data_IF_071227570464
#
_entry.id   IF_071227570464
#
_cell.length_a   1.000
_cell.length_b   1.000
_cell.length_c   1.000
_cell.angle_alpha   90.00
_cell.angle_beta   90.00
_cell.angle_gamma   90.00
#
_symmetry.space_group_name_H-M   'P 1'
#
loop_
_entity.id
_entity.type
_entity.pdbx_description
1 polymer ?
#
# COMPACT_ATOMS: atom_id res chain seq x y z
N UNK A 1 33.07 -20.13 -2.47
CA UNK A 1 34.06 -19.19 -3.17
C UNK A 1 34.45 -17.80 -2.90
N UNK A 2 35.71 -18.47 -3.02
CA UNK A 2 36.65 -16.87 -2.83
C UNK A 2 36.73 -15.70 -3.72
N UNK A 3 36.88 -14.65 -3.02
CA UNK A 3 37.40 -13.16 -4.13
C UNK A 3 38.43 -13.80 -5.25
N UNK A 4 39.23 -14.36 -4.75
CA UNK A 4 40.08 -14.64 -5.68
C UNK A 4 39.58 -15.31 -6.93
N UNK A 5 38.93 -16.46 -6.63
CA UNK A 5 38.49 -17.90 -7.32
C UNK A 5 37.36 -17.29 -8.28
N UNK A 6 36.15 -15.90 -7.82
CA UNK A 6 35.36 -15.05 -8.11
C UNK A 6 36.40 -14.21 -9.95
N UNK A 7 37.59 -13.88 -9.27
CA UNK A 7 38.29 -12.77 -10.32
C UNK A 7 38.30 -13.96 -11.47
N UNK A 8 39.05 -14.79 -11.04
CA UNK A 8 39.92 -15.87 -12.25
C UNK A 8 38.63 -16.18 -13.44
N UNK A 9 37.90 -17.20 -12.47
CA UNK A 9 37.04 -17.89 -12.85
C UNK A 9 35.37 -17.19 -13.77
N UNK A 10 35.54 -16.06 -13.42
CA UNK A 10 33.99 -15.27 -13.75
C UNK A 10 34.83 -13.94 -14.25
N UNK A 11 35.19 -12.67 -13.58
CA UNK A 11 35.52 -11.73 -14.25
C UNK A 11 36.52 -11.61 -15.71
N UNK A 12 37.26 -12.05 -15.04
CA UNK A 12 38.69 -12.32 -16.42
C UNK A 12 38.26 -12.56 -17.53
N UNK A 13 37.79 -14.16 -17.54
CA UNK A 13 37.62 -15.03 -18.76
C UNK A 13 35.99 -14.72 -19.16
N UNK A 14 35.17 -14.71 -18.06
CA UNK A 14 33.53 -14.41 -18.85
C UNK A 14 33.26 -12.69 -19.72
N UNK A 15 33.59 -12.09 -18.40
CA UNK A 15 33.42 -10.43 -18.97
C UNK A 15 34.86 -10.25 -19.96
N UNK A 16 35.48 -10.20 -20.11
CA UNK A 16 36.44 -10.15 -21.38
C UNK A 16 35.77 -10.49 -22.65
N UNK A 17 35.64 -11.23 -22.41
CA UNK A 17 34.56 -12.21 -23.83
C UNK A 17 33.62 -11.60 -23.86
N UNK A 18 32.68 -11.19 -23.28
CA UNK A 18 31.62 -10.79 -23.35
C UNK A 18 31.50 -9.27 -24.09
N UNK A 19 32.66 -8.35 -23.43
CA UNK A 19 33.20 -7.09 -23.84
C UNK A 19 33.55 -7.07 -25.08
N UNK A 20 34.12 -8.28 -25.37
CA UNK A 20 35.01 -8.16 -26.93
C UNK A 20 33.75 -8.58 -27.83
N UNK A 21 33.05 -8.62 -27.54
CA UNK A 21 32.07 -9.81 -28.68
C UNK A 21 30.71 -8.79 -28.66
N UNK A 22 30.46 -7.43 -27.83
CA UNK A 22 28.81 -6.94 -27.15
C UNK A 22 29.55 -5.42 -26.82
N UNK A 23 30.93 -5.11 -27.20
CA UNK A 23 31.70 -3.82 -27.07
C UNK A 23 31.49 -3.36 -25.93
N UNK A 24 32.05 -1.89 -25.40
CA UNK A 24 32.10 -1.07 -24.46
C UNK A 24 30.59 -0.58 -23.58
N UNK A 25 30.05 -0.84 -23.92
CA UNK A 25 28.18 -0.44 -23.14
C UNK A 25 28.00 -1.15 -22.35
N UNK A 26 28.72 -2.54 -21.63
CA UNK A 26 28.49 -3.33 -20.57
C UNK A 26 27.97 -2.80 -19.46
N UNK A 27 27.10 -2.96 -19.08
CA UNK A 27 27.12 -2.79 -17.02
C UNK A 27 26.99 -4.37 -16.47
N UNK A 28 27.92 -4.64 -15.79
CA UNK A 28 27.93 -5.71 -15.05
C UNK A 28 27.55 -5.85 -13.61
N UNK A 29 26.73 -7.15 -13.73
CA UNK A 29 25.73 -7.33 -12.42
C UNK A 29 25.78 -8.59 -12.09
N UNK A 30 25.87 -8.66 -10.55
CA UNK A 30 26.28 -9.64 -9.73
C UNK A 30 25.60 -9.81 -8.70
N UNK A 31 25.25 -10.72 -7.96
CA UNK A 31 24.35 -11.06 -6.86
C UNK A 31 24.41 -10.55 -5.29
N UNK A 32 25.59 -9.39 -5.17
CA UNK A 32 26.29 -9.06 -4.10
C UNK A 32 26.38 -10.10 -2.83
N UNK A 33 27.20 -11.41 -3.26
CA UNK A 33 27.56 -12.27 -1.95
C UNK A 33 29.07 -11.90 -1.27
N UNK A 34 29.21 -12.28 -0.50
CA UNK A 34 30.38 -11.61 -0.12
C UNK A 34 31.69 -11.80 -0.85
N UNK A 35 31.94 -12.74 -1.61
CA UNK A 35 33.07 -13.05 -2.20
C UNK A 35 33.12 -11.52 -3.36
N UNK A 36 32.15 -10.80 -3.62
CA UNK A 36 32.20 -10.32 -5.22
C UNK A 36 32.19 -8.41 -4.30
N UNK A 37 32.29 -8.68 -2.94
CA UNK A 37 32.36 -7.29 -1.95
C UNK A 37 33.84 -7.31 -1.39
N UNK A 38 34.74 -8.04 -2.16
CA UNK A 38 36.21 -7.98 -1.46
C UNK A 38 37.07 -6.64 -2.20
N UNK A 39 37.83 -6.79 -1.51
CA UNK A 39 38.56 -4.67 -1.76
C UNK A 39 39.22 -5.16 -3.56
N UNK A 40 40.43 -6.73 -3.31
CA UNK A 40 40.84 -6.90 -4.41
C UNK A 40 39.24 -7.04 -5.79
N UNK A 41 38.25 -7.36 -5.89
CA UNK A 41 37.27 -7.21 -6.95
C UNK A 41 37.26 -6.29 -7.29
N UNK A 42 36.89 -4.69 -6.60
CA UNK A 42 36.59 -3.57 -6.41
C UNK A 42 37.82 -3.12 -7.14
N UNK A 43 39.04 -3.35 -6.77
CA UNK A 43 40.20 -2.99 -7.69
C UNK A 43 40.46 -3.72 -9.19
N UNK A 44 39.96 -4.84 -9.04
CA UNK A 44 39.97 -5.10 -10.44
C UNK A 44 39.32 -4.87 -11.74
N UNK A 45 37.76 -4.90 -11.11
CA UNK A 45 36.37 -3.89 -11.57
C UNK A 45 37.00 -2.42 -12.11
N UNK A 46 37.50 -1.21 -11.40
CA UNK A 46 38.26 -0.06 -11.52
C UNK A 46 39.20 -0.50 -12.71
N UNK A 47 40.34 -1.35 -12.76
CA UNK A 47 41.21 -1.59 -13.57
C UNK A 47 41.28 -1.56 -15.13
N UNK A 48 39.86 -2.64 -15.08
CA UNK A 48 39.22 -3.01 -16.07
C UNK A 48 37.88 -2.41 -16.71
N UNK A 49 38.08 -1.30 -15.98
CA UNK A 49 36.94 0.21 -16.85
C UNK A 49 35.80 -0.62 -16.72
N UNK A 50 35.11 -1.54 -15.92
CA UNK A 50 33.80 -2.42 -15.84
C UNK A 50 32.59 -1.86 -14.99
N UNK A 51 31.99 -1.22 -15.18
CA UNK A 51 30.59 -0.07 -14.87
C UNK A 51 30.04 -1.36 -13.54
N UNK A 52 30.05 -1.44 -12.60
CA UNK A 52 29.02 -2.04 -11.98
C UNK A 52 27.83 -1.78 -11.81
N UNK A 53 26.56 -2.56 -11.83
CA UNK A 53 25.16 -2.27 -11.63
C UNK A 53 25.51 -1.76 -10.12
N UNK A 54 25.10 -0.66 -9.03
CA UNK A 54 24.71 0.10 -7.84
C UNK A 54 23.14 -0.54 -7.59
N UNK A 55 23.49 -2.07 -6.73
CA UNK A 55 22.04 -1.83 -6.09
C UNK A 55 21.71 -1.28 -4.56
N UNK A 56 20.37 -0.73 -4.29
CA UNK A 56 19.80 -0.36 -3.26
C UNK A 56 20.20 -1.38 -2.29
N UNK A 57 20.41 -1.21 -0.87
CA UNK A 57 20.69 -2.20 0.17
C UNK A 57 19.53 -3.77 0.38
N UNK A 58 19.45 -4.57 0.17
CA UNK A 58 18.11 -5.60 0.54
C UNK A 58 16.96 -5.11 -0.25
N UNK A 59 17.79 -5.67 -2.00
CA UNK A 59 16.83 -5.91 -2.52
C UNK A 59 16.54 -7.20 -3.36
N UNK A 60 15.93 -8.19 -2.40
CA UNK A 60 16.19 -9.82 -2.96
C UNK A 60 15.33 -10.04 -4.18
N UNK A 61 13.96 -9.25 -4.12
CA UNK A 61 12.80 -9.39 -5.55
C UNK A 61 13.58 -8.62 -6.99
N UNK A 62 14.89 -7.67 -6.49
CA UNK A 62 15.18 -6.94 -8.12
C UNK A 62 16.46 -7.68 -8.69
N UNK A 63 16.61 -8.90 -8.47
CA UNK A 63 18.19 -9.34 -8.74
C UNK A 63 17.40 -10.51 -9.72
N UNK A 64 18.01 -10.98 -10.67
CA UNK A 64 17.25 -11.55 -11.38
C UNK A 64 17.92 -12.97 -11.21
N UNK A 65 19.67 -12.97 -10.56
CA UNK A 65 20.13 -14.14 -10.44
C UNK A 65 19.91 -14.73 -8.68
N UNK A 66 19.39 -13.65 -7.88
CA UNK A 66 18.40 -14.32 -6.76
C UNK A 66 17.10 -15.51 -6.82
N UNK A 67 16.60 -14.59 -8.39
CA UNK A 67 15.11 -15.34 -8.26
C UNK A 67 15.21 -16.69 -9.06
N UNK A 68 16.10 -16.78 -9.66
CA UNK A 68 16.97 -18.08 -10.53
C UNK A 68 17.62 -18.77 -9.27
N UNK A 69 18.06 -18.47 -8.04
CA UNK A 69 18.90 -19.51 -7.04
C UNK A 69 17.31 -20.20 -6.11
N UNK A 70 16.65 -18.97 -6.30
CA UNK A 70 15.41 -19.64 -5.42
C UNK A 70 14.18 -20.80 -6.44
N UNK A 71 14.53 -20.55 -7.51
CA UNK A 71 13.85 -21.64 -8.53
C UNK A 71 14.78 -22.81 -8.67
N UNK A 72 15.86 -22.46 -8.41
CA UNK A 72 16.93 -24.11 -7.91
C UNK A 72 16.88 -24.55 -6.93
N UNK A 73 16.93 -23.63 -5.45
CA UNK A 73 16.37 -24.10 -4.00
C UNK A 73 15.30 -25.22 -3.96
N UNK A 74 14.10 -24.24 -4.19
CA UNK A 74 12.71 -24.93 -4.04
C UNK A 74 12.60 -26.13 -5.44
N UNK A 75 12.86 -26.35 -5.97
CA UNK A 75 13.12 -27.51 -6.83
C UNK A 75 14.14 -28.37 -6.23
N UNK A 76 15.09 -28.40 -5.55
CA UNK A 76 16.09 -29.34 -4.82
C UNK A 76 14.91 -29.81 -3.28
N UNK A 77 14.25 -28.87 -2.95
CA UNK A 77 13.64 -28.59 -1.71
C UNK A 77 12.65 -30.05 -2.08
N UNK A 78 12.38 -29.84 -3.28
CA UNK A 78 11.38 -31.09 -3.68
C UNK A 78 11.48 -32.39 -3.80
N UNK A 79 13.27 -32.39 -3.63
CA UNK A 79 13.24 -33.68 -4.38
C UNK A 79 13.29 -35.02 -3.40
N UNK A 80 12.65 -36.42 -3.62
CA UNK A 80 11.94 -36.90 -2.99
C UNK A 80 13.82 -37.59 -2.18
N UNK A 81 15.05 -37.58 -2.92
CA UNK A 81 16.37 -37.84 -2.54
C UNK A 81 16.92 -36.70 -1.77
N UNK A 82 16.67 -36.13 -1.14
CA UNK A 82 17.24 -34.51 -0.42
C UNK A 82 19.05 -34.91 -0.36
N UNK A 83 19.97 -34.12 -1.62
CA UNK A 83 21.43 -33.94 -1.16
C UNK A 83 21.74 -33.72 0.28
N UNK A 84 22.64 -34.94 1.09
CA UNK A 84 23.53 -34.76 2.54
C UNK A 84 24.60 -34.43 2.29
N UNK A 85 25.26 -33.69 1.17
CA UNK A 85 26.78 -33.58 1.17
C UNK A 85 26.59 -32.47 0.03
N UNK A 86 28.09 -31.64 0.39
CA UNK A 86 28.13 -30.32 -1.06
C UNK A 86 28.41 -31.05 -2.57
N UNK A 87 28.84 -32.02 -2.54
CA UNK A 87 28.92 -33.04 -3.86
C UNK A 87 27.55 -33.39 -4.51
N UNK A 88 26.51 -33.81 -3.46
CA UNK A 88 25.74 -34.02 -3.96
C UNK A 88 24.80 -32.73 -4.32
N UNK A 89 24.75 -32.21 -3.05
CA UNK A 89 24.04 -30.62 -3.76
C UNK A 89 24.60 -30.20 -4.96
N UNK A 90 25.94 -29.79 -5.11
CA UNK A 90 26.03 -29.59 -6.90
C UNK A 90 25.56 -30.05 -7.65
N UNK A 91 25.49 -31.83 -7.74
CA UNK A 91 25.07 -32.33 -8.75
C UNK A 91 23.94 -32.15 -8.71
N UNK A 92 22.76 -31.98 -7.87
CA UNK A 92 21.42 -31.34 -7.77
C UNK A 92 21.19 -30.27 -8.58
N UNK A 93 21.88 -29.21 -7.49
CA UNK A 93 21.69 -27.63 -7.96
C UNK A 93 22.14 -27.45 -9.97
N UNK A 94 23.14 -28.15 -10.65
CA UNK A 94 23.30 -28.40 -12.05
C UNK A 94 22.58 -29.22 -12.86
N UNK A 95 21.62 -30.39 -12.15
CA UNK A 95 20.76 -30.58 -12.63
C UNK A 95 19.26 -30.57 -12.77
N UNK A 96 19.18 -29.61 -12.02
CA UNK A 96 17.82 -28.75 -11.52
C UNK A 96 18.02 -27.55 -12.44
N UNK A 97 19.13 -26.69 -12.88
CA UNK A 97 19.46 -25.51 -13.51
C UNK A 97 19.30 -26.20 -15.01
N UNK A 98 19.77 -26.97 -15.15
CA UNK A 98 19.61 -27.57 -16.31
C UNK A 98 18.13 -28.08 -17.05
N UNK A 99 17.43 -28.07 -16.39
CA UNK A 99 15.56 -28.69 -16.67
C UNK A 99 15.12 -27.19 -16.14
N UNK A 100 15.65 -25.75 -16.02
CA UNK A 100 14.68 -24.85 -16.27
C UNK A 100 14.61 -24.47 -17.78
N UNK A 101 13.71 -23.88 -18.05
CA UNK A 101 12.90 -23.98 -19.79
C UNK A 101 13.69 -22.33 -20.12
N UNK A 102 14.65 -22.35 -21.11
CA UNK A 102 15.53 -21.13 -21.15
C UNK A 102 14.28 -19.71 -21.79
N UNK A 103 12.51 -20.55 -21.66
CA UNK A 103 12.41 -18.95 -21.61
C UNK A 103 11.87 -18.44 -20.17
N UNK A 104 12.20 -19.06 -19.05
CA UNK A 104 11.53 -18.79 -17.61
C UNK A 104 13.12 -17.90 -17.68
N UNK A 105 14.13 -18.08 -18.11
CA UNK A 105 15.31 -17.37 -18.09
C UNK A 105 15.48 -16.51 -18.77
N UNK A 106 14.81 -16.19 -20.03
CA UNK A 106 14.19 -14.87 -21.01
C UNK A 106 13.22 -13.79 -20.52
N UNK A 107 12.36 -14.75 -19.76
CA UNK A 107 11.27 -13.56 -18.83
C UNK A 107 12.02 -13.20 -17.84
N UNK A 108 12.87 -14.03 -17.14
CA UNK A 108 13.32 -12.49 -15.94
C UNK A 108 14.76 -11.82 -16.27
N UNK A 109 15.01 -12.19 -17.70
CA UNK A 109 15.39 -11.47 -17.98
C UNK A 109 15.22 -10.24 -18.57
N UNK A 110 13.77 -10.44 -19.59
CA UNK A 110 13.16 -8.97 -20.35
C UNK A 110 12.97 -8.00 -19.03
N UNK A 111 12.22 -8.80 -17.92
CA UNK A 111 11.63 -8.46 -16.60
C UNK A 111 12.95 -7.43 -15.87
N UNK A 112 14.30 -7.59 -15.93
CA UNK A 112 15.18 -7.07 -14.87
C UNK A 112 14.89 -5.58 -15.88
N UNK A 113 14.92 -5.35 -16.82
CA UNK A 113 14.97 -3.47 -17.21
C UNK A 113 13.39 -2.82 -16.80
N UNK A 114 12.60 -4.03 -16.33
CA UNK A 114 11.28 -2.89 -15.52
C UNK A 114 11.65 -3.26 -14.30
N UNK A 115 12.40 -4.17 -13.89
CA UNK A 115 12.44 -3.76 -12.28
C UNK A 115 13.59 -2.90 -11.69
N UNK A 116 14.55 -2.36 -12.56
CA UNK A 116 15.77 -1.72 -12.06
C UNK A 116 15.17 0.21 -12.84
N UNK A 117 14.44 0.09 -13.87
CA UNK A 117 13.57 1.26 -13.89
C UNK A 117 12.85 1.90 -12.76
N UNK A 118 12.24 0.94 -12.02
CA UNK A 118 10.97 1.67 -11.09
C UNK A 118 11.88 1.96 -9.57
N UNK A 119 13.01 1.41 -9.87
CA UNK A 119 14.09 2.05 -8.42
C UNK A 119 14.65 3.95 -9.21
N UNK A 120 14.43 3.83 -10.07
CA UNK A 120 14.61 5.21 -10.70
C UNK A 120 13.78 6.78 -10.94
N UNK A 121 12.74 6.02 -10.97
CA UNK A 121 11.82 6.18 -11.53
C UNK A 121 9.92 6.47 -10.19
N UNK A 122 11.18 7.65 -9.53
CA UNK A 122 9.70 8.44 -8.43
C UNK A 122 10.52 9.90 -8.86
N UNK A 123 10.50 10.86 -9.39
CA UNK A 123 8.83 11.03 -9.67
C UNK A 123 9.06 11.53 -11.29
N UNK A 124 7.49 11.50 -12.09
CA UNK A 124 7.37 11.69 -13.11
C UNK A 124 7.44 10.86 -14.11
N UNK A 125 6.40 9.87 -14.45
CA UNK A 125 6.45 9.19 -15.58
C UNK A 125 5.23 9.82 -16.14
N UNK A 126 5.83 10.10 -17.96
CA UNK A 126 4.95 10.57 -18.74
C UNK A 126 3.78 9.03 -18.61
N UNK A 127 2.56 9.68 -18.32
CA UNK A 127 1.59 9.02 -18.69
C UNK A 127 1.63 7.33 -18.97
N UNK A 128 1.98 7.28 -20.39
CA UNK A 128 2.01 6.06 -21.24
C UNK A 128 3.16 5.20 -21.05
N UNK A 129 4.02 5.69 -20.27
CA UNK A 129 4.97 4.62 -20.00
C UNK A 129 4.83 4.36 -18.55
N UNK A 130 3.68 5.22 -17.84
CA UNK A 130 3.77 4.71 -16.19
C UNK A 130 2.45 3.17 -16.53
N UNK A 131 1.28 3.28 -17.14
CA UNK A 131 0.43 2.44 -18.03
C UNK A 131 0.83 1.00 -18.56
N UNK A 132 1.67 1.44 -19.43
CA UNK A 132 2.14 0.16 -19.74
C UNK A 132 3.42 -0.68 -18.91
N UNK A 133 3.80 -0.34 -17.49
CA UNK A 133 4.43 -0.65 -16.72
C UNK A 133 3.95 -1.29 -15.54
N UNK A 134 2.72 -0.69 -15.34
CA UNK A 134 1.63 -1.16 -14.50
C UNK A 134 0.77 -2.72 -14.90
N UNK A 135 0.64 -2.38 -16.35
CA UNK A 135 -0.14 -3.41 -16.98
C UNK A 135 0.48 -4.34 -17.06
N UNK A 136 2.08 -4.54 -17.33
CA UNK A 136 3.22 -5.47 -17.61
C UNK A 136 3.49 -6.04 -15.85
N UNK A 137 3.41 -5.52 -14.81
CA UNK A 137 3.80 -5.75 -13.62
C UNK A 137 2.50 -6.69 -13.07
N UNK A 138 1.41 -6.24 -13.75
CA UNK A 138 0.24 -7.26 -13.97
C UNK A 138 -0.09 -8.66 -14.50
N UNK A 139 0.97 -8.68 -15.68
CA UNK A 139 1.03 -10.03 -16.07
C UNK A 139 1.80 -10.80 -15.39
N UNK A 140 2.94 -10.48 -14.89
CA UNK A 140 4.07 -11.18 -14.27
C UNK A 140 3.61 -11.17 -12.38
N UNK A 141 3.21 -10.49 -11.80
CA UNK A 141 2.71 -10.50 -10.54
C UNK A 141 1.45 -11.68 -10.60
N UNK A 142 1.17 -12.00 -9.29
CA UNK A 142 -0.32 -12.36 -8.35
C UNK A 142 -0.32 -12.35 -7.33
N UNK A 143 -1.71 -12.30 -7.27
CA UNK A 143 -2.28 -12.03 -6.04
C UNK A 143 -1.87 -11.26 -4.96
N UNK A 144 -1.56 -11.32 -3.46
CA UNK A 144 -1.55 -10.08 -2.79
C UNK A 144 -0.31 -9.20 -2.55
N UNK A 145 1.19 -9.81 -3.28
CA UNK A 145 1.99 -8.84 -3.93
C UNK A 145 1.94 -8.63 -5.15
N UNK A 146 0.90 -8.75 -6.15
CA UNK A 146 0.97 -8.03 -7.34
C UNK A 146 -0.07 -6.52 -6.71
N UNK A 147 -1.22 -6.53 -5.73
CA UNK A 147 -1.72 -5.59 -5.55
C UNK A 147 -1.02 -5.03 -4.77
N UNK A 148 -0.05 -5.33 -3.72
CA UNK A 148 0.81 -4.41 -3.00
C UNK A 148 1.54 -3.28 -3.96
N UNK A 149 2.32 -3.85 -4.99
CA UNK A 149 3.08 -3.29 -5.98
C UNK A 149 2.29 -2.39 -6.95
N UNK A 150 1.26 -2.84 -7.30
CA UNK A 150 0.52 -1.68 -7.77
C UNK A 150 -0.11 -0.70 -6.98
N UNK A 151 -0.43 -1.15 -5.67
CA UNK A 151 -0.80 0.12 -5.20
C UNK A 151 0.29 1.01 -4.70
N UNK A 152 1.63 0.58 -4.32
CA UNK A 152 3.18 1.69 -4.20
C UNK A 152 3.18 2.19 -5.38
N UNK A 153 2.85 1.51 -6.75
CA UNK A 153 3.67 2.81 -7.63
C UNK A 153 2.17 3.75 -8.33
N UNK A 154 0.75 3.42 -8.20
CA UNK A 154 -0.36 4.06 -8.18
C UNK A 154 0.11 5.63 -7.09
N UNK A 155 0.09 6.96 -8.13
CA UNK A 155 0.00 7.90 -7.33
C UNK A 155 -1.24 7.67 -5.91
N UNK A 156 -0.86 8.67 -5.44
CA UNK A 156 -1.77 8.63 -3.85
C UNK A 156 -3.20 8.47 -3.43
N UNK A 157 -3.28 9.91 -4.18
CA UNK A 157 -4.44 10.34 -4.67
C UNK A 157 -5.55 9.35 -5.44
N UNK A 158 -4.79 9.05 -6.59
CA UNK A 158 -5.47 7.84 -7.70
C UNK A 158 -5.72 6.69 -7.15
N UNK A 159 -4.94 6.27 -6.48
CA UNK A 159 -5.17 5.31 -5.34
C UNK A 159 -6.35 5.27 -4.59
N UNK A 160 -6.32 6.36 -3.61
CA UNK A 160 -7.98 6.27 -2.87
C UNK A 160 -8.51 6.40 -3.65
N UNK A 161 -9.09 6.63 -4.52
CA UNK A 161 -9.97 7.06 -5.89
C UNK A 161 -10.09 5.47 -6.42
N UNK A 162 -9.75 5.11 -6.77
CA UNK A 162 -9.50 3.52 -7.43
C UNK A 162 -10.31 2.26 -6.08
N UNK A 163 -9.37 2.99 -4.98
CA UNK A 163 -9.85 1.98 -3.67
C UNK A 163 -11.62 2.76 -2.89
N UNK A 164 -11.70 3.74 -3.04
CA UNK A 164 -13.13 3.87 -2.85
C UNK A 164 -14.41 3.32 -4.18
N UNK A 165 -13.85 3.55 -5.37
CA UNK A 165 -14.45 2.55 -6.97
C UNK A 165 -14.53 0.94 -6.47
N UNK A 166 -13.81 0.59 -5.72
CA UNK A 166 -13.84 -0.77 -5.48
C UNK A 166 -14.74 -1.43 -4.18
N UNK A 167 -14.90 -0.47 -3.33
CA UNK A 167 -15.50 -0.18 -2.01
C UNK A 167 -16.87 -0.23 -2.70
N UNK A 168 -17.58 1.01 -3.58
CA UNK A 168 -18.41 1.14 -4.21
C UNK A 168 -19.28 -0.04 -5.43
N UNK A 169 -17.94 -0.47 -6.31
CA UNK A 169 -18.82 -1.04 -6.95
C UNK A 169 -18.57 -2.46 -6.84
N UNK A 170 -20.02 -3.09 -6.79
CA UNK A 170 -19.71 -4.51 -6.96
C UNK A 170 -21.06 -5.10 -6.27
N UNK A 171 -21.55 -6.11 -6.05
CA UNK A 171 -22.35 -7.22 -4.95
C UNK A 171 -22.27 -6.53 -3.70
N UNK A 172 -22.74 -5.57 -3.69
CA UNK A 172 -23.00 -4.93 -1.70
C UNK A 172 -21.76 -3.83 -1.51
N UNK A 173 -21.45 -3.21 -0.58
CA UNK A 173 -20.45 -2.19 -0.60
C UNK A 173 -20.05 -2.54 0.22
N UNK A 174 -18.11 -2.00 0.07
CA UNK A 174 -17.32 -2.32 1.86
C UNK A 174 -17.31 -0.61 2.40
N UNK A 175 -18.51 -0.80 3.53
CA UNK A 175 -18.56 0.57 3.78
C UNK A 175 -17.60 0.55 4.51
N UNK A 176 -16.92 0.09 5.12
CA UNK A 176 -15.56 0.25 6.65
C UNK A 176 -14.38 0.98 5.14
N UNK A 177 -14.10 0.47 4.14
CA UNK A 177 -12.84 0.94 3.28
C UNK A 177 -13.37 2.65 3.55
N UNK A 178 -14.54 2.79 2.93
CA UNK A 178 -15.05 4.26 2.57
C UNK A 178 -14.94 5.30 3.98
N UNK A 179 -15.41 4.84 5.05
CA UNK A 179 -15.23 5.56 6.06
C UNK A 179 -13.69 5.57 6.59
N UNK A 180 -12.92 4.83 6.28
CA UNK A 180 -11.26 5.07 6.54
C UNK A 180 -10.90 6.01 5.81
N UNK A 181 -11.28 5.90 4.50
CA UNK A 181 -10.43 6.57 3.54
C UNK A 181 -11.24 7.98 3.98
N UNK A 182 -12.56 8.30 4.01
CA UNK A 182 -13.14 9.49 3.95
C UNK A 182 -12.55 10.53 5.31
N UNK A 183 -12.86 9.77 6.91
CA UNK A 183 -12.71 10.51 8.31
C UNK A 183 -10.79 10.39 7.88
N UNK A 184 -9.89 10.12 7.52
CA UNK A 184 -8.61 10.00 7.96
C UNK A 184 -8.00 10.90 7.34
N UNK A 185 -8.19 11.76 6.02
CA UNK A 185 -7.60 12.87 5.21
C UNK A 185 -8.31 14.18 5.92
N UNK A 186 -7.74 15.54 5.40
CA UNK A 186 -8.54 16.37 5.66
C UNK A 186 -8.83 16.90 4.32
N UNK A 187 -10.10 17.74 4.04
CA UNK A 187 -10.68 17.98 3.20
C UNK A 187 -10.52 18.55 1.86
N UNK A 188 -9.08 18.84 1.85
CA UNK A 188 -8.38 19.51 0.96
C UNK A 188 -7.91 18.34 0.04
N UNK A 189 -7.65 16.73 0.90
CA UNK A 189 -7.22 16.02 0.10
C UNK A 189 -8.89 15.07 0.05
N UNK A 190 -9.41 15.11 0.62
CA UNK A 190 -10.77 14.45 0.66
C UNK A 190 -11.34 15.25 -1.19
N UNK A 191 -11.28 16.36 -1.05
CA UNK A 191 -11.37 17.12 -2.57
C UNK A 191 -11.05 16.67 -3.74
N UNK A 192 -9.22 16.45 -3.64
CA UNK A 192 -8.37 16.06 -4.48
C UNK A 192 -9.03 14.64 -4.61
N UNK A 193 -9.15 13.84 -3.78
CA UNK A 193 -9.98 12.43 -3.90
C UNK A 193 -10.78 12.17 -4.89
N UNK A 194 -11.79 12.88 -4.71
CA UNK A 194 -13.15 13.18 -5.01
C UNK A 194 -13.54 13.61 -6.57
N UNK A 195 -12.49 14.46 -7.24
CA UNK A 195 -11.95 14.94 -8.17
C UNK A 195 -11.92 13.78 -8.55
N UNK A 196 -9.89 13.50 -9.16
CA UNK A 196 -9.74 12.34 -9.12
C UNK A 196 -10.78 10.94 -9.23
N UNK A 197 -11.61 11.03 -8.57
CA UNK A 197 -12.73 9.81 -8.78
C UNK A 197 -13.37 10.07 -10.50
N UNK A 198 -13.87 11.68 -10.09
CA UNK A 198 -14.95 11.87 -11.01
C UNK A 198 -13.73 11.92 -12.81
N UNK A 199 -12.57 12.26 -12.77
CA UNK A 199 -11.80 12.06 -13.62
C UNK A 199 -11.35 10.69 -14.34
N UNK A 200 -11.59 9.42 -13.69
CA UNK A 200 -11.22 7.76 -13.79
C UNK A 200 -12.09 7.47 -14.38
N UNK A 201 -14.38 7.91 -13.39
CA UNK A 201 -15.08 6.98 -13.28
C UNK A 201 -15.95 7.64 -14.33
N UNK A 202 -16.07 9.04 -14.43
CA UNK A 202 -17.14 9.48 -15.46
C UNK A 202 -18.15 9.79 -14.74
N UNK A 203 -18.30 9.89 -13.37
CA UNK A 203 -19.00 9.47 -12.46
C UNK A 203 -18.94 10.63 -11.02
N UNK A 204 -19.35 11.56 -10.02
CA UNK A 204 -19.07 12.08 -9.10
C UNK A 204 -19.24 10.77 -8.01
N UNK A 205 -18.21 11.07 -6.99
CA UNK A 205 -17.83 10.27 -6.16
C UNK A 205 -19.17 10.42 -5.21
N UNK A 206 -20.00 10.90 -4.75
CA UNK A 206 -21.05 11.65 -3.97
C UNK A 206 -22.44 10.97 -4.88
N UNK A 207 -22.43 10.60 -6.21
CA UNK A 207 -23.44 9.88 -6.65
C UNK A 207 -23.25 8.60 -6.90
N UNK A 208 -22.08 8.17 -6.59
CA UNK A 208 -21.75 6.47 -6.71
C UNK A 208 -22.76 6.26 -5.31
N UNK A 209 -21.85 6.87 -4.02
CA UNK A 209 -22.35 6.97 -2.98
C UNK A 209 -23.54 7.00 -2.72
N UNK A 210 -24.48 7.88 -3.02
CA UNK A 210 -25.77 7.64 -2.96
C UNK A 210 -26.36 6.35 -3.52
N UNK A 211 -25.80 5.89 -4.93
CA UNK A 211 -26.71 4.90 -5.66
C UNK A 211 -26.47 3.73 -5.09
N UNK A 212 -25.15 3.75 -4.26
CA UNK A 212 -25.01 2.43 -3.78
C UNK A 212 -25.45 2.18 -2.14
N UNK A 213 -25.51 3.11 -1.46
CA UNK A 213 -25.86 3.50 0.46
C UNK A 213 -27.36 3.62 -0.38
N UNK A 214 -27.99 3.37 1.49
CA UNK A 214 -29.63 4.16 1.35
C UNK A 214 -29.35 4.50 3.08
N UNK A 215 -30.84 5.26 3.57
CA UNK A 215 -30.58 5.81 5.17
C UNK A 215 -29.60 6.64 5.61
N UNK A 216 -29.42 6.24 6.77
CA UNK A 216 -28.23 7.25 7.86
C UNK A 216 -26.83 6.68 7.31
N UNK A 217 -26.48 5.80 6.80
CA UNK A 217 -25.16 5.48 6.29
C UNK A 217 -24.71 6.62 4.93
N UNK A 218 -25.86 6.35 3.93
CA UNK A 218 -25.86 7.35 3.23
C UNK A 218 -25.82 9.10 3.33
N UNK A 219 -26.32 9.60 4.82
CA UNK A 219 -26.11 10.69 4.99
C UNK A 219 -24.85 10.91 5.48
N UNK A 220 -24.16 9.46 6.08
CA UNK A 220 -23.16 10.10 7.00
C UNK A 220 -22.14 10.12 5.97
N UNK A 221 -22.08 9.05 4.75
CA UNK A 221 -20.35 8.97 3.66
C UNK A 221 -20.67 9.82 2.75
N UNK A 222 -21.82 10.39 2.71
CA UNK A 222 -22.17 11.87 1.70
C UNK A 222 -21.38 12.86 2.46
N UNK A 223 -22.01 13.31 3.82
CA UNK A 223 -21.35 14.30 4.91
C UNK A 223 -19.82 14.21 4.59
N UNK A 224 -19.50 12.92 4.64
CA UNK A 224 -17.76 12.67 4.84
C UNK A 224 -16.93 13.17 3.57
N UNK A 225 -17.65 12.63 2.39
CA UNK A 225 -16.91 13.24 0.88
C UNK A 225 -17.15 14.50 0.32
N UNK A 226 -18.19 15.28 0.71
CA UNK A 226 -18.33 16.65 0.75
C UNK A 226 -17.23 17.88 1.33
N UNK A 227 -17.43 19.35 1.02
CA UNK A 227 -16.69 19.69 1.73
C UNK A 227 -17.84 20.27 3.56
N UNK A 228 -17.21 19.80 4.59
CA UNK A 228 -17.70 19.41 5.86
C UNK A 228 -16.75 21.07 6.30
N UNK A 229 -17.64 22.35 6.96
CA UNK A 229 -16.83 23.43 6.96
C UNK A 229 -15.92 23.43 8.54
N UNK A 230 -16.06 22.66 9.27
CA UNK A 230 -15.65 22.36 10.29
C UNK A 230 -14.11 21.55 10.51
N UNK A 231 -14.43 20.28 9.43
CA UNK A 231 -13.42 19.44 9.40
C UNK A 231 -11.97 20.35 8.84
N UNK A 232 -11.55 21.44 8.19
CA UNK A 232 -11.16 22.36 7.62
C UNK A 232 -10.12 22.93 8.81
N UNK A 233 -9.96 22.88 10.12
CA UNK A 233 -9.26 23.56 10.56
C UNK A 233 -8.20 22.76 11.62
N UNK A 234 -7.67 22.47 11.28
CA UNK A 234 -6.37 22.51 12.01
C UNK A 234 -5.97 23.82 12.88
N UNK A 235 -6.70 24.25 13.61
CA UNK A 235 -6.77 24.92 14.73
C UNK A 235 -7.34 24.04 15.61
N UNK A 236 -5.86 23.95 16.37
CA UNK A 236 -5.75 23.18 17.91
C UNK A 236 -6.53 24.11 18.82
N UNK A 237 -6.99 24.82 18.67
CA UNK A 237 -8.21 25.78 19.26
C UNK A 237 -9.21 24.76 19.37
N UNK A 238 -9.89 24.51 20.53
CA UNK A 238 -11.22 24.02 21.13
C UNK A 238 -12.24 25.43 21.71
N UNK A 239 -13.26 24.78 21.51
CA UNK A 239 -14.44 25.54 22.31
C UNK A 239 -15.17 25.11 23.17
N UNK A 240 -14.95 24.68 24.55
CA UNK A 240 -15.55 24.32 25.40
C UNK A 240 -17.36 24.02 25.53
N UNK A 241 -17.58 25.54 25.37
CA UNK A 241 -18.66 25.74 25.72
C UNK A 241 -19.64 24.70 24.68
N UNK A 242 -19.21 25.02 23.48
CA UNK A 242 -19.76 24.60 21.67
C UNK A 242 -19.37 23.14 22.05
N UNK A 243 -18.40 22.24 22.54
CA UNK A 243 -18.51 20.89 23.48
C UNK A 243 -19.13 20.71 23.89
N UNK A 244 -19.25 21.08 25.57
CA UNK A 244 -20.61 20.64 26.30
C UNK A 244 -22.07 20.49 25.57
N UNK A 245 -22.16 21.99 25.10
CA UNK A 245 -23.68 21.82 24.11
C UNK A 245 -23.71 20.63 22.96
N UNK A 246 -22.65 20.44 22.41
CA UNK A 246 -22.85 19.03 21.42
C UNK A 246 -22.88 17.71 22.54
N UNK A 247 -22.12 17.70 23.37
CA UNK A 247 -22.19 16.63 24.21
C UNK A 247 -23.68 16.57 25.03
N UNK A 248 -24.45 17.35 25.00
CA UNK A 248 -25.39 17.52 25.95
C UNK A 248 -26.59 17.08 24.05
N UNK A 249 -26.38 17.51 23.43
CA UNK A 249 -27.24 17.45 22.34
C UNK A 249 -27.11 15.90 21.74
N UNK A 250 -25.93 15.23 21.60
CA UNK A 250 -25.49 13.70 21.63
C UNK A 250 -26.70 12.94 22.90
N UNK A 251 -26.68 13.51 24.33
CA UNK A 251 -27.58 12.90 24.73
C UNK A 251 -28.96 12.97 24.88
N UNK A 252 -29.45 14.12 24.54
CA UNK A 252 -30.76 13.97 24.01
C UNK A 252 -31.37 13.91 23.03
N UNK A 253 -30.14 13.54 21.76
CA UNK A 253 -30.71 12.77 20.85
C UNK A 253 -30.84 11.19 20.78
N UNK A 254 -29.88 10.79 21.66
CA UNK A 254 -29.85 9.11 21.76
C UNK A 254 -30.31 9.11 23.41
N UNK A 255 -29.53 8.50 24.49
CA UNK A 255 -29.97 7.78 26.12
C UNK A 255 -31.34 8.27 26.26
N UNK A 256 -31.90 9.92 26.33
CA UNK A 256 -32.71 10.17 27.00
C UNK A 256 -34.18 10.56 26.03
N UNK A 257 -34.18 9.68 24.29
CA UNK A 257 -35.58 9.41 24.18
C UNK A 257 -35.98 8.36 24.52
N UNK A 258 -37.80 8.49 24.75
CA UNK A 258 -37.99 7.41 25.54
C UNK A 258 -38.23 6.14 24.01
N UNK A 259 -37.79 6.30 22.56
CA UNK A 259 -37.69 5.34 21.63
C UNK A 259 -37.29 6.05 20.76
N UNK A 260 -36.15 4.98 20.19
CA UNK A 260 -34.99 5.72 18.65
C UNK A 260 -34.50 6.46 19.29
N UNK A 261 -33.71 7.02 17.92
CA UNK A 261 -32.50 7.48 18.14
C UNK A 261 -32.40 8.88 17.39
N UNK A 262 -32.06 10.35 17.55
CA UNK A 262 -31.77 11.39 16.22
C UNK A 262 -30.65 10.87 15.77
N UNK A 263 -30.58 10.36 14.77
CA UNK A 263 -29.05 10.38 14.40
C UNK A 263 -28.86 11.19 13.23
N UNK A 264 -29.68 11.93 12.86
CA UNK A 264 -29.31 13.46 12.60
C UNK A 264 -28.41 14.15 13.20
N UNK A 265 -29.05 14.06 14.48
CA UNK A 265 -28.03 14.90 15.52
C UNK A 265 -26.63 14.43 15.44
N UNK A 266 -26.43 12.96 15.66
CA UNK A 266 -25.28 12.52 15.57
C UNK A 266 -24.13 13.01 14.43
N UNK A 267 -25.05 12.41 13.11
CA UNK A 267 -24.56 12.60 11.82
C UNK A 267 -23.99 14.26 11.88
N UNK A 268 -24.39 14.94 12.62
CA UNK A 268 -23.79 16.53 12.35
C UNK A 268 -23.16 16.86 13.45
N UNK A 269 -22.72 16.47 14.57
CA UNK A 269 -21.66 16.06 15.59
C UNK A 269 -20.41 15.94 15.16
N UNK A 270 -20.63 14.70 14.44
CA UNK A 270 -19.72 13.57 14.03
C UNK A 270 -18.56 13.75 12.87
N UNK A 271 -19.75 14.69 11.73
CA UNK A 271 -18.92 15.09 10.21
C UNK A 271 -18.31 16.51 10.68
N UNK A 272 -18.97 17.62 11.71
CA UNK A 272 -18.79 18.91 11.50
C UNK A 272 -17.48 19.64 12.54
N UNK A 273 -17.08 18.85 13.42
CA UNK A 273 -16.43 19.16 14.26
C UNK A 273 -14.96 18.71 13.51
N UNK A 274 -14.05 19.56 13.93
CA UNK A 274 -12.32 19.28 14.24
C UNK A 274 -12.36 17.93 14.74
N UNK A 275 -10.83 17.22 14.79
CA UNK A 275 -10.36 16.16 15.54
C UNK A 275 -10.47 16.84 16.97
N UNK A 276 -9.71 17.71 17.76
CA UNK A 276 -9.39 18.10 18.85
C UNK A 276 -11.04 18.49 19.64
N UNK A 277 -11.67 19.20 18.52
CA UNK A 277 -13.09 19.77 19.04
C UNK A 277 -13.93 18.33 19.93
N UNK A 278 -14.12 17.46 18.43
CA UNK A 278 -14.71 15.88 18.81
C UNK A 278 -14.07 15.03 19.77
N UNK A 279 -13.05 15.50 20.33
CA UNK A 279 -12.47 14.57 21.40
C UNK A 279 -12.66 15.02 22.89
N UNK A 280 -13.15 16.50 22.78
CA UNK A 280 -13.34 17.41 23.93
C UNK A 280 -14.71 17.18 24.42
N UNK A 281 -15.41 16.99 23.15
CA UNK A 281 -17.16 16.31 23.21
C UNK A 281 -17.74 14.91 23.80
N UNK A 282 -16.79 14.10 23.46
CA UNK A 282 -16.60 12.51 24.15
C UNK A 282 -16.25 12.70 25.39
N UNK A 283 -14.82 13.75 25.99
CA UNK A 283 -14.89 13.76 27.20
C UNK A 283 -16.16 14.18 28.18
N UNK A 284 -16.69 15.65 27.33
CA UNK A 284 -17.66 16.29 28.06
C UNK A 284 -19.00 15.21 28.26
N UNK A 285 -19.27 14.28 27.47
CA UNK A 285 -20.38 13.41 26.96
C UNK A 285 -20.18 12.40 28.31
N UNK A 286 -18.47 11.71 28.27
CA UNK A 286 -18.76 10.52 29.37
C UNK A 286 -19.09 11.31 30.75
N UNK A 287 -18.57 12.56 31.40
CA UNK A 287 -18.77 13.31 32.19
C UNK A 287 -20.12 13.47 32.58
N UNK A 288 -20.93 13.73 31.72
CA UNK A 288 -22.63 13.89 31.52
C UNK A 288 -23.35 12.62 32.35
N UNK A 289 -23.16 11.41 31.48
CA UNK A 289 -23.38 10.10 31.63
C UNK A 289 -23.11 9.27 32.43
N UNK A 290 -21.60 8.87 32.71
CA UNK A 290 -20.06 8.10 33.50
C UNK A 290 -19.69 6.80 32.25
N UNK A 291 -20.32 6.76 31.12
CA UNK A 291 -20.00 5.88 30.31
C UNK A 291 -18.94 7.00 29.12
N UNK A 292 -18.29 5.88 28.23
CA UNK A 292 -18.18 6.61 26.52
C UNK A 292 -19.22 6.61 25.78
N UNK A 293 -18.89 7.29 24.46
CA UNK A 293 -20.20 7.80 23.32
C UNK A 293 -20.17 6.34 23.02
N UNK A 294 -19.48 5.73 22.40
CA UNK A 294 -19.41 4.08 22.09
C UNK A 294 -20.39 3.25 22.51
N UNK A 295 -20.41 3.51 23.72
CA UNK A 295 -22.01 2.64 24.54
C UNK A 295 -23.03 3.25 24.11
N UNK A 296 -23.06 4.54 24.19
CA UNK A 296 -24.70 5.04 24.13
C UNK A 296 -24.70 4.24 22.09
N UNK A 297 -23.85 4.55 21.26
CA UNK A 297 -23.80 4.20 19.75
C UNK A 297 -24.20 2.53 19.58
N UNK A 298 -23.19 1.93 20.27
CA UNK A 298 -24.01 0.16 20.28
C UNK A 298 -25.05 -0.04 21.13
N UNK A 299 -25.64 0.68 21.75
CA UNK A 299 -26.49 0.51 22.42
C UNK A 299 -28.28 1.05 21.62
N UNK A 300 -27.96 1.97 20.45
CA UNK A 300 -28.89 2.96 19.86
C UNK A 300 -28.99 2.94 18.72
N UNK A 301 -27.98 2.28 18.23
CA UNK A 301 -27.63 2.28 16.73
C UNK A 301 -27.71 0.48 16.54
N UNK A 302 -27.72 -0.20 14.89
CA UNK A 302 -27.87 -1.27 14.80
C UNK A 302 -27.20 -1.18 13.24
N UNK A 303 -26.38 -2.63 12.39
CA UNK A 303 -26.07 -2.85 11.49
C UNK A 303 -25.01 -1.59 11.01
N UNK A 304 -24.79 -1.75 9.69
CA UNK A 304 -23.54 -1.12 8.52
C UNK A 304 -23.75 0.17 9.42
N UNK A 305 -24.69 1.07 9.87
CA UNK A 305 -24.08 2.72 10.61
C UNK A 305 -23.37 2.40 12.11
N UNK A 306 -23.97 1.49 12.70
CA UNK A 306 -22.96 1.31 13.89
C UNK A 306 -21.88 1.28 13.72
N UNK A 307 -21.43 0.43 12.86
CA UNK A 307 -20.21 -0.24 12.82
C UNK A 307 -19.47 0.79 11.70
N UNK A 308 -19.89 2.21 11.27
CA UNK A 308 -19.48 3.04 10.23
C UNK A 308 -19.24 4.14 11.70
N UNK A 309 -20.08 4.35 12.32
CA UNK A 309 -19.99 5.86 13.79
C UNK A 309 -18.58 5.09 14.79
N UNK A 310 -18.70 4.04 15.17
CA UNK A 310 -17.09 3.31 15.70
C UNK A 310 -16.22 3.59 15.18
N UNK A 311 -15.97 2.69 13.95
CA UNK A 311 -15.10 2.75 12.61
C UNK A 311 -14.38 4.41 13.04
N UNK A 312 -15.41 5.15 12.52
CA UNK A 312 -15.20 7.04 12.27
C UNK A 312 -14.61 7.95 13.94
N UNK A 313 -14.76 7.07 14.99
CA UNK A 313 -14.44 7.38 16.36
C UNK A 313 -12.62 6.74 16.48
N UNK A 314 -12.37 5.49 15.99
CA UNK A 314 -11.52 5.06 15.90
C UNK A 314 -10.38 5.96 14.70
N UNK A 315 -11.03 6.03 13.90
CA UNK A 315 -9.89 6.61 12.73
C UNK A 315 -9.83 8.16 13.47
N UNK A 316 -10.40 8.50 14.25
CA UNK A 316 -10.09 10.35 14.81
C UNK A 316 -9.19 9.95 15.65
N UNK A 317 -8.43 8.73 16.12
CA UNK A 317 -7.32 8.70 17.25
C UNK A 317 -7.81 9.05 18.44
N UNK A 318 -8.77 8.52 19.02
CA UNK A 318 -9.45 9.22 19.62
C UNK A 318 -9.54 7.35 20.91
N UNK A 319 -8.01 6.98 21.06
CA UNK A 319 -7.88 5.82 21.91
C UNK A 319 -9.11 5.06 23.08
N UNK A 320 -9.55 3.78 23.09
CA UNK A 320 -9.95 3.95 25.13
C UNK A 320 -9.45 3.90 25.80
N UNK A 321 -9.26 4.66 26.82
CA UNK A 321 -8.95 4.56 28.03
C UNK A 321 -9.06 3.55 28.83
N UNK A 322 -8.28 2.68 28.70
CA UNK A 322 -8.57 1.28 29.32
C UNK A 322 -7.95 1.62 30.75
#
# INVERSE_FOLDING_TARGET
>A
MTSQVYIESIIRPIFHALRAELGDNLIFMDDNARPHRGRTVQEVLEQGDITRLDWPANSPNMNPIENMWEFVSRAIRKRMNPPQNAEELTAAAIEEWNNIPQETINHLIVSMHRRVNISKITPNVDNEMGQDLIKELKSELRGNFEDLIIALMTEPIEFQAKQLHKAISGLGTDESTIVEILSVYDNENVVKIANEYEGLYQTSLEADIKGDTSGTLKRLLVSLSTESPGATARSDTVDKDAAFQDAQALLQAGELLFAGTDESTFNQVMCQRNRPQLRLVFEEYEKLVGHPIETAIENEFSGTIKDALLQLIECQGIERAT
#
